data_IF_686826448113
#
_entry.id   IF_686826448113
#
_cell.length_a   1.000
_cell.length_b   1.000
_cell.length_c   1.000
_cell.angle_alpha   90.00
_cell.angle_beta   90.00
_cell.angle_gamma   90.00
#
_symmetry.space_group_name_H-M   'P 1'
#
loop_
_entity.id
_entity.type
_entity.pdbx_description
1 polymer ?
#
# COMPACT_ATOMS: atom_id res chain seq x y z
N UNK A 1 -7.45 -37.00 43.48
CA UNK A 1 -7.29 -36.10 42.19
C UNK A 1 -5.90 -35.33 42.50
N UNK A 2 -5.22 -35.11 41.50
CA UNK A 2 -3.60 -34.46 41.76
C UNK A 2 -4.21 -33.26 41.10
N UNK A 3 -3.81 -31.92 42.31
CA UNK A 3 -3.63 -30.79 41.93
C UNK A 3 -3.44 -30.63 40.33
N UNK A 4 -2.26 -30.51 39.91
CA UNK A 4 -1.49 -30.99 38.68
C UNK A 4 -2.66 -30.82 37.33
N UNK A 5 -3.75 -32.16 37.59
CA UNK A 5 -4.81 -32.16 36.58
C UNK A 5 -5.79 -30.99 36.78
N UNK A 6 -5.98 -30.05 37.72
CA UNK A 6 -7.22 -29.11 38.06
C UNK A 6 -6.14 -27.77 37.35
N UNK A 7 -5.07 -27.97 36.83
CA UNK A 7 -4.52 -26.14 36.46
C UNK A 7 -4.41 -26.78 35.13
N UNK A 8 -4.41 -27.41 34.17
CA UNK A 8 -4.86 -27.72 33.19
C UNK A 8 -5.62 -27.02 32.54
N UNK A 9 -6.64 -27.39 33.13
CA UNK A 9 -8.00 -26.95 31.94
C UNK A 9 -8.31 -25.22 32.63
N UNK A 10 -7.89 -24.46 33.26
CA UNK A 10 -7.38 -23.42 33.70
C UNK A 10 -6.41 -23.06 32.73
N UNK A 11 -5.49 -23.29 32.60
CA UNK A 11 -4.16 -22.99 31.35
C UNK A 11 -4.58 -23.13 30.17
N UNK A 12 -5.42 -23.93 29.70
CA UNK A 12 -6.22 -24.09 28.27
C UNK A 12 -6.94 -22.70 28.20
N UNK A 13 -7.75 -22.52 29.15
CA UNK A 13 -8.80 -21.19 28.85
C UNK A 13 -8.32 -20.22 28.90
N UNK A 14 -7.18 -19.96 29.36
CA UNK A 14 -6.50 -18.76 29.55
C UNK A 14 -5.86 -18.26 28.23
N UNK A 15 -5.03 -19.61 27.83
CA UNK A 15 -4.57 -19.55 26.42
C UNK A 15 -5.70 -19.06 25.14
N UNK A 16 -7.34 -19.77 25.53
CA UNK A 16 -8.37 -19.58 24.54
C UNK A 16 -8.11 -17.87 24.52
N UNK A 17 -8.23 -17.40 25.82
CA UNK A 17 -8.66 -16.28 26.02
C UNK A 17 -7.82 -15.09 24.93
N UNK A 18 -6.88 -15.42 25.42
CA UNK A 18 -5.38 -15.06 24.70
C UNK A 18 -5.49 -14.50 23.40
N UNK A 19 -5.97 -16.19 23.03
CA UNK A 19 -6.12 -16.09 21.43
C UNK A 19 -7.12 -15.40 20.55
N UNK A 20 -8.10 -15.12 21.55
CA UNK A 20 -8.89 -14.19 21.09
C UNK A 20 -8.91 -12.39 20.84
N UNK A 21 -7.92 -12.12 21.24
CA UNK A 21 -7.18 -10.78 21.75
C UNK A 21 -6.21 -10.55 20.61
N UNK A 22 -5.87 -11.35 19.44
CA UNK A 22 -5.07 -11.17 18.61
C UNK A 22 -6.15 -10.57 17.28
N UNK A 23 -6.14 -9.27 16.92
CA UNK A 23 -6.52 -8.99 15.74
C UNK A 23 -5.51 -8.88 15.07
N UNK A 24 -5.95 -9.94 13.75
CA UNK A 24 -4.95 -9.82 12.17
C UNK A 24 -5.11 -8.92 12.02
N UNK A 25 -4.19 -8.00 11.71
CA UNK A 25 -4.03 -7.24 10.34
C UNK A 25 -4.29 -7.25 9.25
N UNK A 26 -4.91 -7.56 8.15
CA UNK A 26 -5.09 -8.11 6.83
C UNK A 26 -4.18 -7.04 6.17
N UNK A 27 -3.68 -6.10 6.18
CA UNK A 27 -2.64 -5.17 5.50
C UNK A 27 -1.47 -5.52 5.68
N UNK A 28 -0.66 -5.28 4.35
CA UNK A 28 0.40 -5.20 3.94
C UNK A 28 1.25 -4.10 3.98
N UNK A 29 2.52 -4.40 4.53
CA UNK A 29 3.30 -3.06 4.46
C UNK A 29 4.45 -2.74 3.55
N UNK A 30 5.05 -1.54 2.97
CA UNK A 30 5.68 -1.48 2.26
C UNK A 30 6.54 0.07 1.53
N UNK A 31 7.13 0.58 0.58
CA UNK A 31 6.91 1.56 0.51
C UNK A 31 6.45 2.23 -0.85
N UNK A 32 6.05 3.69 -1.03
CA UNK A 32 5.89 4.22 -1.98
C UNK A 32 6.73 5.55 -2.36
N UNK A 33 6.84 5.46 -3.64
CA UNK A 33 7.57 6.72 -4.47
C UNK A 33 6.32 7.39 -5.12
N UNK A 34 6.86 8.55 -5.02
CA UNK A 34 5.92 9.56 -6.26
C UNK A 34 6.54 9.58 -8.02
N UNK A 35 5.41 9.76 -9.03
CA UNK A 35 5.84 9.96 -10.31
C UNK A 35 4.85 11.29 -10.72
N UNK A 36 5.63 12.03 -12.12
CA UNK A 36 5.26 13.08 -12.03
C UNK A 36 4.20 12.59 -13.88
N UNK A 37 3.67 13.59 -14.15
CA UNK A 37 3.63 13.30 -15.81
C UNK A 37 4.79 13.41 -16.60
N UNK A 38 4.65 13.01 -17.84
CA UNK A 38 4.21 12.24 -18.66
C UNK A 38 3.18 10.66 -18.00
N UNK A 39 2.12 10.64 -18.13
CA UNK A 39 1.30 8.97 -17.49
C UNK A 39 1.47 7.89 -18.31
N UNK A 40 1.60 8.71 -19.43
CA UNK A 40 1.23 8.02 -20.69
C UNK A 40 2.76 7.39 -21.80
N UNK A 41 2.28 6.70 -22.20
CA UNK A 41 2.03 5.47 -22.46
C UNK A 41 1.96 4.43 -20.96
N UNK A 42 1.26 3.65 -20.80
CA UNK A 42 1.24 2.89 -19.28
C UNK A 42 1.26 1.37 -20.04
N UNK A 43 1.90 0.52 -19.76
CA UNK A 43 1.38 -1.36 -19.27
C UNK A 43 0.56 -1.88 -19.44
N UNK A 44 -0.95 -0.81 -18.50
CA UNK A 44 -2.01 -1.45 -18.61
C UNK A 44 -3.08 -1.26 -19.89
N UNK A 45 -3.11 -0.31 -20.51
CA UNK A 45 -4.23 0.33 -21.42
C UNK A 45 -3.23 1.38 -22.46
N UNK A 46 -1.64 1.66 -22.73
CA UNK A 46 -1.08 2.03 -23.69
C UNK A 46 -1.57 3.82 -23.48
N UNK A 47 -1.70 4.16 -24.67
CA UNK A 47 -2.37 5.40 -24.91
C UNK A 47 -3.76 6.08 -24.58
N UNK A 48 -4.32 5.13 -23.99
CA UNK A 48 -5.73 5.59 -23.54
C UNK A 48 -5.70 6.11 -22.08
N UNK A 49 -6.14 7.76 -21.82
CA UNK A 49 -6.28 8.41 -20.95
C UNK A 49 -7.67 7.92 -19.79
N UNK A 50 -8.80 7.41 -20.39
CA UNK A 50 -9.75 6.73 -19.75
C UNK A 50 -9.57 5.69 -18.63
N UNK A 51 -8.34 5.57 -18.84
CA UNK A 51 -8.24 4.30 -17.72
C UNK A 51 -7.91 5.20 -16.52
N UNK A 52 -7.59 6.73 -16.45
CA UNK A 52 -7.29 7.32 -14.76
C UNK A 52 -8.67 7.34 -14.72
N UNK A 53 -9.03 7.61 -13.05
CA UNK A 53 -9.93 7.74 -12.41
C UNK A 53 -9.75 9.31 -12.13
N UNK A 54 -11.25 10.13 -12.04
CA UNK A 54 -11.37 11.58 -12.81
C UNK A 54 -10.68 12.58 -11.55
N UNK A 55 -10.45 11.42 -10.07
CA UNK A 55 -9.61 11.79 -8.89
C UNK A 55 -8.20 12.45 -8.97
N UNK A 56 -7.70 11.48 -9.96
CA UNK A 56 -6.45 11.46 -10.52
C UNK A 56 -5.43 10.93 -8.91
N UNK A 57 -6.35 9.70 -8.65
CA UNK A 57 -6.17 8.74 -7.59
C UNK A 57 -5.57 6.96 -8.25
N UNK A 58 -4.67 6.95 -8.32
CA UNK A 58 -3.87 6.33 -9.27
C UNK A 58 -2.45 5.69 -8.75
N UNK A 59 -1.97 4.84 -8.80
CA UNK A 59 -0.99 4.64 -8.99
C UNK A 59 -0.36 3.32 -9.74
N UNK A 60 1.52 3.09 -9.82
CA UNK A 60 1.72 2.19 -10.59
C UNK A 60 2.77 0.89 -9.45
N UNK A 61 2.11 -0.03 -10.28
CA UNK A 61 2.45 -1.41 -9.67
C UNK A 61 3.94 -1.65 -10.04
N UNK A 62 4.95 -1.77 -9.15
CA UNK A 62 6.39 -2.54 -8.83
C UNK A 62 6.20 -4.19 -9.04
N UNK A 63 7.53 -4.58 -9.37
CA UNK A 63 7.45 -6.10 -9.92
C UNK A 63 6.79 -6.70 -8.45
N UNK A 64 6.90 -6.49 -7.09
CA UNK A 64 6.35 -7.60 -6.21
C UNK A 64 5.03 -6.82 -6.10
N UNK A 65 4.50 -6.53 -6.79
CA UNK A 65 2.84 -6.36 -6.72
C UNK A 65 2.19 -6.34 -8.41
N UNK A 66 3.43 -6.29 -9.35
CA UNK A 66 2.79 -6.36 -10.69
C UNK A 66 2.29 -7.34 -11.16
N UNK A 67 2.47 -8.63 -10.60
CA UNK A 67 1.78 -9.95 -11.00
C UNK A 67 1.03 -10.46 -12.47
N UNK A 68 2.28 -10.34 -13.07
CA UNK A 68 2.43 -10.53 -14.93
C UNK A 68 1.19 -9.52 -15.38
N UNK A 69 0.85 -8.07 -14.86
CA UNK A 69 -0.23 -7.51 -15.66
C UNK A 69 -1.60 -7.72 -14.60
N UNK A 70 -1.45 -8.98 -14.10
CA UNK A 70 -3.30 -8.92 -13.61
C UNK A 70 -3.36 -8.12 -12.29
N UNK A 71 -2.12 -7.27 -12.11
CA UNK A 71 -2.47 -5.67 -11.55
C UNK A 71 -3.02 -4.71 -11.55
N UNK A 72 -3.45 -4.81 -13.18
CA UNK A 72 -3.95 -3.72 -13.60
C UNK A 72 -5.47 -3.73 -13.39
N UNK A 73 -5.65 -2.48 -12.99
CA UNK A 73 -6.62 -1.74 -12.76
C UNK A 73 -7.42 -2.77 -11.10
N UNK A 74 -6.54 -2.96 -10.10
CA UNK A 74 -6.78 -3.72 -8.81
C UNK A 74 -6.90 -2.15 -8.18
N UNK A 75 -7.69 -2.51 -7.20
CA UNK A 75 -7.68 -1.00 -6.57
C UNK A 75 -6.76 -1.45 -4.57
N UNK A 76 -6.53 -0.74 -4.58
CA UNK A 76 -5.70 -0.38 -3.12
C UNK A 76 -6.28 0.87 -2.22
N UNK A 77 -6.31 0.13 -0.64
CA UNK A 77 -6.30 1.14 0.24
C UNK A 77 -5.25 1.85 0.51
N UNK A 78 -4.58 2.81 0.82
CA UNK A 78 -3.21 3.22 0.66
C UNK A 78 -3.24 4.34 1.70
N UNK A 79 -2.52 4.33 3.05
CA UNK A 79 -1.86 5.50 3.76
C UNK A 79 -0.61 5.22 4.28
N UNK A 80 0.30 6.35 4.55
CA UNK A 80 1.45 6.71 5.52
C UNK A 80 1.30 6.42 6.72
N UNK A 81 2.28 5.50 6.78
CA UNK A 81 2.68 4.92 8.26
C UNK A 81 3.96 5.77 9.13
N UNK A 82 5.07 6.02 8.16
CA UNK A 82 6.34 6.65 8.41
C UNK A 82 7.00 7.14 7.34
N UNK A 83 8.46 7.99 7.23
CA UNK A 83 8.74 8.22 6.61
C UNK A 83 10.18 8.66 7.47
N UNK A 84 11.33 9.12 6.28
CA UNK A 84 12.72 9.51 6.85
C UNK A 84 13.03 10.42 7.24
N UNK A 85 11.91 11.55 7.32
CA UNK A 85 11.92 12.91 7.75
C UNK A 85 10.52 12.81 8.70
N UNK A 86 10.66 12.95 10.12
CA UNK A 86 9.48 13.18 10.84
C UNK A 86 8.16 13.94 10.28
N UNK A 87 7.13 14.18 10.52
CA UNK A 87 5.99 14.62 9.67
C UNK A 87 5.54 14.67 8.62
N UNK A 88 6.38 13.75 7.66
CA UNK A 88 6.08 13.54 6.22
C UNK A 88 4.76 13.03 6.22
N UNK A 89 4.20 12.33 6.88
CA UNK A 89 3.00 11.61 6.90
C UNK A 89 1.83 12.37 6.98
N UNK A 90 0.85 12.88 6.27
CA UNK A 90 -0.60 13.44 6.69
C UNK A 90 -1.25 12.48 7.50
N UNK A 91 -1.82 12.46 9.18
CA UNK A 91 -2.25 12.07 9.74
C UNK A 91 -3.85 11.56 9.04
N UNK A 92 -4.53 10.53 9.42
CA UNK A 92 -5.81 10.02 9.28
C UNK A 92 -6.02 10.34 7.82
N UNK A 93 -5.25 10.01 7.14
CA UNK A 93 -5.35 10.12 5.59
C UNK A 93 -5.12 8.60 4.87
N UNK A 94 -6.06 8.03 4.89
CA UNK A 94 -6.29 6.52 3.83
C UNK A 94 -6.64 6.73 2.53
N UNK A 95 -6.12 6.41 1.29
CA UNK A 95 -6.92 6.90 0.20
C UNK A 95 -7.02 5.41 -0.60
N UNK A 96 -8.23 5.44 -1.70
CA UNK A 96 -8.50 4.50 -2.66
C UNK A 96 -7.61 4.75 -4.03
N UNK A 97 -6.28 3.87 -4.27
CA UNK A 97 -6.21 4.53 -5.89
C UNK A 97 -6.38 2.89 -6.48
N UNK A 98 -6.46 3.55 -7.79
CA UNK A 98 -6.51 2.08 -9.06
C UNK A 98 -5.26 2.27 -9.78
N UNK A 99 -4.81 0.99 -9.72
CA UNK A 99 -3.31 0.73 -10.38
C UNK A 99 -3.27 0.62 -11.91
N UNK A 100 -2.71 1.54 -12.57
CA UNK A 100 -2.87 1.94 -13.99
C UNK A 100 -1.42 1.52 -15.04
N UNK A 101 -0.42 1.23 -14.06
CA UNK A 101 0.63 1.11 -14.95
C UNK A 101 1.60 0.34 -14.14
N UNK A 102 2.63 -0.08 -14.91
CA UNK A 102 3.91 -1.04 -14.18
C UNK A 102 5.37 0.00 -14.16
N UNK A 103 5.79 -0.24 -13.03
CA UNK A 103 6.85 1.03 -12.67
C UNK A 103 8.17 0.38 -13.02
N UNK A 104 8.45 -0.73 -14.03
CA UNK A 104 9.40 -1.02 -14.48
C UNK A 104 9.62 -0.11 -15.99
N UNK A 105 8.57 -0.40 -16.36
CA UNK A 105 8.18 0.01 -17.88
C UNK A 105 7.64 1.60 -18.07
N UNK A 106 7.57 1.73 -17.04
CA UNK A 106 6.60 3.85 -17.20
C UNK A 106 7.87 4.44 -17.61
N UNK A 107 7.10 5.44 -18.21
CA UNK A 107 7.99 6.05 -19.27
C UNK A 107 8.36 7.55 -18.51
N UNK A 108 7.65 7.70 -17.14
CA UNK A 108 8.13 8.93 -16.45
C UNK A 108 8.78 7.51 -15.18
N UNK A 109 10.24 8.36 -14.30
CA UNK A 109 11.18 7.62 -13.35
C UNK A 109 9.88 8.11 -12.19
N UNK A 110 10.07 7.15 -11.02
CA UNK A 110 9.79 7.13 -10.11
C UNK A 110 10.65 8.38 -9.05
N UNK A 111 10.31 8.77 -8.13
CA UNK A 111 11.14 9.56 -7.17
C UNK A 111 12.40 8.88 -6.44
N UNK A 112 12.15 7.54 -6.12
CA UNK A 112 12.80 6.70 -5.60
C UNK A 112 12.14 5.08 -6.00
N UNK A 113 13.70 4.29 -7.10
CA UNK A 113 13.32 3.34 -7.77
C UNK A 113 12.88 2.24 -6.59
N UNK A 114 12.43 1.04 -7.17
CA UNK A 114 12.18 -0.38 -5.77
C UNK A 114 11.29 -0.17 -4.66
N UNK A 115 10.26 0.45 -4.95
CA UNK A 115 9.67 0.95 -4.17
C UNK A 115 8.51 0.34 -4.03
N UNK A 116 7.34 -0.32 -3.57
CA UNK A 116 6.30 -1.39 -3.69
C UNK A 116 5.43 -0.66 -4.63
N UNK A 117 4.81 0.50 -4.56
CA UNK A 117 4.16 1.37 -5.31
C UNK A 117 4.90 2.77 -5.80
N UNK A 118 4.46 2.89 -7.04
CA UNK A 118 4.57 4.25 -7.23
C UNK A 118 3.08 5.19 -7.55
N UNK A 119 2.92 6.17 -6.78
CA UNK A 119 2.08 7.10 -7.11
C UNK A 119 1.79 8.01 -7.59
N UNK A 120 0.79 8.09 -8.22
CA UNK A 120 0.34 9.50 -8.64
C UNK A 120 0.80 10.98 -8.39
N UNK A 121 1.42 12.39 -8.19
CA UNK A 121 1.67 13.24 -7.54
C UNK A 121 0.39 14.02 -6.45
N UNK A 122 -0.64 13.21 -7.15
CA UNK A 122 -2.08 13.21 -6.58
C UNK A 122 -2.53 12.37 -5.17
N UNK A 123 -2.07 11.67 -5.58
CA UNK A 123 -2.52 9.93 -4.64
C UNK A 123 -1.10 10.70 -3.57
N UNK A 124 0.16 10.74 -3.89
CA UNK A 124 1.34 10.63 -3.08
C UNK A 124 1.04 12.22 -2.11
N UNK A 125 0.47 13.08 -2.76
CA UNK A 125 0.30 14.86 -1.97
C UNK A 125 -0.93 14.31 -1.04
N UNK A 126 -1.94 13.65 -1.23
CA UNK A 126 -3.02 13.55 -0.80
C UNK A 126 -2.64 12.64 1.01
N UNK A 127 -1.31 11.71 1.17
CA UNK A 127 -1.21 11.03 2.36
C UNK A 127 0.06 11.29 2.79
N UNK A 128 1.00 12.17 1.93
CA UNK A 128 2.54 12.85 2.45
C UNK A 128 2.91 14.18 1.77
N UNK A 129 3.80 14.49 2.73
CA UNK A 129 4.38 16.01 2.02
C UNK A 129 4.71 15.69 0.85
N UNK A 130 4.78 16.55 -0.88
CA UNK A 130 5.03 15.92 -1.63
C UNK A 130 7.02 16.13 -1.75
N UNK A 131 7.41 16.42 -0.75
CA UNK A 131 8.99 16.61 -0.74
C UNK A 131 9.82 15.66 -0.52
N UNK A 132 8.69 14.19 -0.27
CA UNK A 132 9.75 13.46 0.46
C UNK A 132 10.09 12.48 -1.20
N UNK A 133 11.03 12.01 -1.05
CA UNK A 133 11.47 10.90 -2.13
C UNK A 133 10.43 9.63 -1.81
N UNK A 134 10.40 8.93 -0.95
CA UNK A 134 9.79 7.89 -0.66
C UNK A 134 9.23 7.94 1.15
N UNK A 135 8.13 7.41 0.71
CA UNK A 135 7.28 6.67 2.07
C UNK A 135 7.12 5.36 2.45
N UNK A 136 6.97 5.23 3.99
CA UNK A 136 6.42 3.91 4.19
C UNK A 136 4.77 3.90 4.37
N UNK A 137 4.10 2.78 3.58
CA UNK A 137 2.87 2.56 3.37
C UNK A 137 3.04 1.19 4.62
N UNK A 138 1.26 1.45 4.42
CA UNK A 138 0.46 0.30 4.94
C UNK A 138 -0.72 0.34 3.46
N UNK A 139 -0.80 -0.89 3.01
CA UNK A 139 -1.46 -0.78 1.66
C UNK A 139 -2.69 -2.13 2.06
N UNK A 140 -4.03 -2.30 1.55
CA UNK A 140 -4.67 -3.61 1.76
C UNK A 140 -5.26 -3.39 0.16
N UNK A 141 -5.82 -4.40 -0.92
CA UNK A 141 -6.89 -4.68 -1.66
C UNK A 141 -8.03 -4.54 -1.64
N UNK A 142 -8.97 -4.24 -2.14
CA UNK A 142 -10.49 -4.02 -1.89
C UNK A 142 -10.64 -5.02 -2.68
#
# INVERSE_FOLDING_TARGET
MSKSQQLFPYMALSLFLLAGLFHSSCADVGTASQYSPPYIPTACSGNDPSQFPSSNLFGVASEGIWDNGAACGRQYLVRCISAAVPGTCKPDQTIQIRIVDRAQTSVSRPSRDGTTMVLSTTSFGTIANGSASSINIEFQQV
#
